data_IF_151174559163
#
_entry.id   IF_151174559163
#
_cell.length_a   1.000
_cell.length_b   1.000
_cell.length_c   1.000
_cell.angle_alpha   90.00
_cell.angle_beta   90.00
_cell.angle_gamma   90.00
#
_symmetry.space_group_name_H-M   'P 1'
#
loop_
_entity.id
_entity.type
_entity.pdbx_description
1 polymer ?
#
# COMPACT_ATOMS: atom_id res chain seq x y z
N UNK A 1 7.53 -8.52 20.79
CA UNK A 1 5.71 -8.60 20.25
C UNK A 1 5.97 -9.21 18.71
N UNK A 2 5.67 -10.57 18.96
CA UNK A 2 6.08 -11.36 17.77
C UNK A 2 4.50 -11.09 17.02
N UNK A 3 3.95 -10.77 15.80
CA UNK A 3 2.45 -10.61 15.05
C UNK A 3 2.37 -11.94 14.37
N UNK A 4 0.62 -11.91 14.99
CA UNK A 4 0.18 -12.79 14.17
C UNK A 4 0.55 -12.85 12.68
N UNK A 5 0.95 -13.43 11.64
CA UNK A 5 0.90 -13.91 10.33
C UNK A 5 -0.15 -14.14 9.62
N UNK A 6 -1.46 -14.18 10.21
CA UNK A 6 -2.44 -14.66 9.38
C UNK A 6 -3.31 -13.09 9.17
N UNK A 7 -2.83 -12.08 10.27
CA UNK A 7 -3.18 -10.40 10.54
C UNK A 7 -2.70 -9.87 9.94
N UNK A 8 -1.32 -10.28 9.30
CA UNK A 8 -0.33 -9.45 8.30
C UNK A 8 -0.45 -10.13 7.24
N UNK A 9 -0.76 -10.86 6.79
CA UNK A 9 -0.87 -11.27 5.04
C UNK A 9 -2.46 -11.08 4.61
N UNK A 10 -3.21 -10.23 6.09
CA UNK A 10 -4.93 -9.95 5.44
C UNK A 10 -4.26 -8.91 4.61
N UNK A 11 -5.22 -8.70 3.70
CA UNK A 11 -4.76 -7.53 2.83
C UNK A 11 -5.86 -6.24 3.15
N UNK A 12 -7.17 -6.60 3.93
CA UNK A 12 -7.45 -5.48 4.23
C UNK A 12 -6.77 -5.08 5.58
N UNK A 13 -5.84 -5.78 6.35
CA UNK A 13 -5.27 -5.35 7.62
C UNK A 13 -4.02 -4.66 6.84
N UNK A 14 -3.52 -4.73 5.99
CA UNK A 14 -2.45 -4.35 5.33
C UNK A 14 -2.96 -2.71 4.62
N UNK A 15 -3.84 -2.89 4.19
CA UNK A 15 -4.92 -1.67 3.40
C UNK A 15 -4.53 -0.82 4.27
N UNK A 16 -5.60 -1.06 5.44
CA UNK A 16 -6.56 -0.31 7.05
C UNK A 16 -4.59 0.16 7.33
N UNK A 17 -3.33 -0.15 7.55
CA UNK A 17 -2.62 -0.03 7.99
C UNK A 17 -2.01 1.27 6.92
N UNK A 18 -1.65 1.00 5.79
CA UNK A 18 -1.01 1.47 4.58
C UNK A 18 -1.96 2.63 4.56
N UNK A 19 -3.28 2.92 4.50
CA UNK A 19 -4.03 3.96 4.29
C UNK A 19 -4.35 4.91 5.43
N UNK A 20 -4.45 4.34 6.96
CA UNK A 20 -5.00 4.95 8.09
C UNK A 20 -4.29 5.03 8.93
N UNK A 21 -3.01 4.71 9.72
CA UNK A 21 -2.28 4.29 10.85
C UNK A 21 -0.91 4.96 10.62
N UNK A 22 -0.16 4.73 9.37
CA UNK A 22 1.27 5.25 9.66
C UNK A 22 1.89 5.89 7.95
N UNK A 23 0.90 5.71 6.91
CA UNK A 23 1.15 6.77 5.52
C UNK A 23 0.25 6.88 4.69
N UNK A 24 -0.79 7.56 5.39
CA UNK A 24 -2.25 7.94 4.61
C UNK A 24 -1.89 8.21 2.86
N UNK A 25 -2.02 6.99 2.13
CA UNK A 25 -1.75 7.20 0.78
C UNK A 25 -2.05 8.31 -0.24
N UNK A 26 -3.26 8.75 0.32
CA UNK A 26 -3.94 9.90 -0.72
C UNK A 26 -3.46 11.22 -0.68
N UNK A 27 -2.65 11.37 1.17
CA UNK A 27 -1.39 12.42 1.45
C UNK A 27 0.00 12.43 2.31
N UNK A 28 0.74 11.71 1.19
CA UNK A 28 1.77 10.97 1.71
C UNK A 28 2.69 12.04 1.91
N UNK A 29 2.48 13.11 1.31
CA UNK A 29 3.13 14.73 1.56
C UNK A 29 3.55 14.70 3.45
N UNK A 30 2.33 14.73 3.99
CA UNK A 30 2.39 14.49 5.30
C UNK A 30 3.56 13.57 6.24
N UNK A 31 3.82 12.71 5.50
CA UNK A 31 4.32 11.80 6.16
C UNK A 31 5.96 12.56 5.87
N UNK A 32 6.52 13.17 5.07
CA UNK A 32 7.60 13.25 4.78
C UNK A 32 8.75 13.60 6.17
N UNK A 33 9.93 13.26 6.05
CA UNK A 33 10.38 13.69 7.15
C UNK A 33 9.61 12.78 8.71
N UNK A 34 9.21 11.63 8.79
CA UNK A 34 8.69 11.01 9.70
C UNK A 34 8.78 10.05 9.15
N UNK A 35 7.55 9.06 8.54
CA UNK A 35 7.10 7.71 8.03
C UNK A 35 8.04 7.59 6.81
N UNK A 36 8.60 8.82 6.10
CA UNK A 36 8.71 9.07 4.70
C UNK A 36 10.41 10.00 4.67
N UNK A 37 11.31 9.85 4.42
CA UNK A 37 12.35 10.18 4.36
C UNK A 37 12.47 11.04 2.64
N UNK A 38 12.07 10.73 1.79
CA UNK A 38 12.17 11.25 0.62
C UNK A 38 11.48 11.54 -0.54
N UNK A 39 11.08 12.61 -1.18
CA UNK A 39 10.08 12.85 -1.98
C UNK A 39 10.06 11.42 -2.93
N UNK A 40 11.29 10.78 -3.66
CA UNK A 40 10.82 9.71 -4.08
C UNK A 40 10.04 8.62 -3.39
N UNK A 41 10.45 8.83 -2.56
CA UNK A 41 9.30 8.02 -1.65
C UNK A 41 7.79 8.39 -1.34
N UNK A 42 7.70 9.68 -1.29
CA UNK A 42 6.56 10.68 -1.42
C UNK A 42 5.84 10.10 -2.50
N UNK A 43 6.77 10.18 -3.63
CA UNK A 43 5.63 9.72 -4.48
C UNK A 43 5.29 8.39 -5.29
N UNK A 44 6.24 7.22 -4.61
CA UNK A 44 6.16 5.76 -4.85
C UNK A 44 4.59 5.87 -3.76
N UNK A 45 4.48 6.00 -2.70
CA UNK A 45 3.55 6.23 -1.59
C UNK A 45 2.29 6.78 -2.30
N UNK A 46 2.21 7.45 -3.10
CA UNK A 46 1.09 8.19 -4.17
C UNK A 46 0.61 7.40 -5.00
N UNK A 47 1.12 6.48 -5.88
CA UNK A 47 1.44 5.73 -7.21
C UNK A 47 0.97 4.44 -6.21
N UNK A 48 1.36 4.07 -5.62
CA UNK A 48 1.19 3.24 -4.38
C UNK A 48 -0.53 3.15 -3.87
N UNK A 49 -1.24 4.37 -3.48
CA UNK A 49 -2.52 4.67 -3.28
C UNK A 49 -3.45 4.70 -4.36
N UNK A 50 -2.87 5.10 -5.21
CA UNK A 50 -3.58 5.43 -6.62
C UNK A 50 -3.90 3.85 -7.00
N UNK A 51 -2.64 2.97 -7.37
CA UNK A 51 -2.75 1.67 -7.97
C UNK A 51 -4.02 0.94 -6.76
N UNK A 52 -3.55 0.91 -5.33
CA UNK A 52 -5.00 -0.06 -4.14
C UNK A 52 -6.07 0.62 -4.84
N UNK A 53 -6.64 1.80 -4.64
CA UNK A 53 -7.66 2.33 -5.17
C UNK A 53 -8.28 1.70 -6.23
N UNK A 54 -7.43 1.95 -7.56
CA UNK A 54 -8.11 1.00 -8.61
C UNK A 54 -8.09 -0.62 -8.19
N UNK A 55 -7.40 -0.95 -7.66
CA UNK A 55 -7.74 -2.44 -7.06
C UNK A 55 -8.79 -2.89 -6.36
N UNK A 56 -9.21 -1.65 -5.28
CA UNK A 56 -10.57 -1.51 -4.85
C UNK A 56 -11.94 -1.65 -5.44
N UNK A 57 -11.61 -0.44 -6.22
CA UNK A 57 -12.87 -0.05 -7.51
C UNK A 57 -13.37 -1.78 -8.24
N UNK A 58 -12.52 -2.65 -8.30
CA UNK A 58 -12.60 -4.12 -9.27
C UNK A 58 -13.01 -5.28 -8.06
N UNK A 59 -12.73 -4.83 -7.05
CA UNK A 59 -13.33 -5.78 -5.56
C UNK A 59 -14.15 -5.43 -4.82
N UNK A 60 -15.22 -5.29 -5.05
CA UNK A 60 -16.44 -4.79 -4.56
C UNK A 60 -16.50 -5.65 -2.82
N UNK A 61 -16.53 -7.01 -2.76
CA UNK A 61 -16.30 -7.17 -1.74
C UNK A 61 -15.23 -7.12 -1.04
N UNK A 62 -13.79 -6.39 -0.71
CA UNK A 62 -12.79 -6.15 -0.57
C UNK A 62 -11.94 -7.08 0.39
N UNK A 63 -12.01 -8.80 -0.52
CA UNK A 63 -11.60 -9.92 -0.51
C UNK A 63 -10.66 -10.08 -1.66
N UNK A 64 -9.29 -10.91 -0.60
CA UNK A 64 -7.93 -11.10 -0.74
C UNK A 64 -8.23 -11.93 -2.29
N UNK A 65 -9.13 -12.63 -2.35
CA UNK A 65 -8.89 -13.78 -3.89
C UNK A 65 -10.01 -12.41 -4.65
N UNK A 66 -10.65 -11.61 -4.74
CA UNK A 66 -10.69 -10.40 -5.81
C UNK A 66 -10.01 -9.58 -5.96
N UNK A 67 -9.39 -9.16 -4.84
CA UNK A 67 -7.67 -8.14 -5.46
C UNK A 67 -6.99 -9.14 -5.85
N UNK A 68 -6.30 -10.20 -5.96
CA UNK A 68 -5.92 -11.40 -6.47
C UNK A 68 -6.50 -11.22 -7.30
N UNK A 69 -7.78 -11.33 -8.02
CA UNK A 69 -7.85 -11.26 -9.66
C UNK A 69 -8.16 -9.98 -10.31
N UNK A 70 -7.80 -8.83 -9.65
CA UNK A 70 -8.28 -7.39 -10.45
C UNK A 70 -7.12 -7.10 -11.15
N UNK A 71 -7.11 -6.89 -12.59
CA UNK A 71 -6.96 -6.57 -13.70
C UNK A 71 -5.49 -4.94 -13.27
N UNK A 72 -5.96 -4.58 -12.31
CA UNK A 72 -5.09 -3.80 -11.64
C UNK A 72 -4.18 -4.11 -10.69
N UNK A 73 -4.06 -5.55 -10.27
CA UNK A 73 -3.22 -5.86 -9.19
C UNK A 73 -1.70 -5.91 -9.41
N UNK A 74 -1.16 -6.61 -10.44
CA UNK A 74 0.14 -6.50 -10.72
C UNK A 74 0.98 -5.26 -10.91
N UNK A 75 0.29 -4.13 -11.11
CA UNK A 75 0.51 -2.62 -10.83
C UNK A 75 0.67 -2.18 -9.66
N UNK A 76 -0.15 -2.68 -8.67
CA UNK A 76 0.13 -2.65 -7.19
C UNK A 76 1.32 -3.52 -6.96
N UNK A 77 1.17 -4.44 -7.36
CA UNK A 77 2.94 -5.44 -6.88
C UNK A 77 3.92 -5.11 -7.25
N UNK A 78 3.80 -3.89 -7.96
CA UNK A 78 4.84 -3.43 -8.78
C UNK A 78 6.03 -2.07 -8.41
N UNK A 79 4.58 -1.45 -7.97
CA UNK A 79 4.75 0.20 -7.06
C UNK A 79 5.53 -0.28 -5.92
N UNK A 80 4.56 -0.95 -5.08
CA UNK A 80 4.77 -1.65 -4.07
C UNK A 80 6.43 -1.99 -3.80
N UNK A 81 6.83 -3.32 -4.77
CA UNK A 81 7.87 -3.50 -4.94
C UNK A 81 9.06 -2.52 -4.93
N UNK A 82 8.95 -1.45 -5.64
CA UNK A 82 9.54 -0.44 -5.78
C UNK A 82 9.69 0.61 -4.49
N UNK A 83 8.55 0.93 -4.27
CA UNK A 83 8.66 1.87 -2.50
C UNK A 83 9.41 0.91 -1.72
N UNK A 84 9.15 -0.38 -1.45
CA UNK A 84 10.35 -1.31 -0.86
C UNK A 84 11.93 -1.05 -1.30
N UNK A 85 12.20 -1.32 -2.15
CA UNK A 85 13.74 -1.56 -3.00
C UNK A 85 14.34 0.35 -2.42
N UNK A 86 13.30 1.36 -2.37
CA UNK A 86 13.52 2.98 -1.94
C UNK A 86 13.79 3.22 -0.45
N UNK A 87 12.98 2.08 0.38
CA UNK A 87 12.89 2.55 1.46
C UNK A 87 13.97 2.23 2.67
N UNK A 88 14.47 0.62 2.05
CA UNK A 88 15.78 -0.13 2.63
C UNK A 88 16.84 0.48 1.86
N UNK A 89 17.41 1.49 0.90
CA UNK A 89 18.21 2.30 0.82
C UNK A 89 18.49 3.09 2.03
#
# INVERSE_FOLDING_TARGET
MWLDPSTFENLDHIFHTLFDDFCDADEPERYLGTSLRTEEEVALMRELGAALNAAANEAPNDTDAEYLQAASWPVVVAVAGRLAQVMVR
#
